data_IF_148671746390
#
_entry.id   IF_148671746390
#
_cell.length_a   1.000
_cell.length_b   1.000
_cell.length_c   1.000
_cell.angle_alpha   90.00
_cell.angle_beta   90.00
_cell.angle_gamma   90.00
#
_symmetry.space_group_name_H-M   'P 1'
#
loop_
_entity.id
_entity.type
_entity.pdbx_description
1 polymer ?
#
# COMPACT_ATOMS: atom_id res chain seq x y z
N UNK A 1 10.91 -21.11 -23.74
CA UNK A 1 10.46 -19.66 -23.15
C UNK A 1 11.56 -18.56 -23.65
N UNK A 2 11.41 -18.05 -23.63
CA UNK A 2 12.38 -16.93 -23.99
C UNK A 2 12.01 -15.76 -22.79
N UNK A 3 13.33 -14.71 -22.39
CA UNK A 3 13.19 -13.70 -21.42
C UNK A 3 12.88 -12.25 -22.61
N UNK A 4 11.81 -11.80 -21.84
CA UNK A 4 11.87 -10.36 -22.26
C UNK A 4 12.66 -9.45 -22.14
N UNK A 5 13.08 -8.95 -23.20
CA UNK A 5 13.86 -7.45 -22.66
C UNK A 5 12.91 -6.16 -22.64
N UNK A 6 13.23 -5.16 -21.98
CA UNK A 6 12.26 -4.12 -21.60
C UNK A 6 11.70 -3.39 -22.30
N UNK A 7 12.07 -3.57 -23.82
CA UNK A 7 11.10 -3.15 -24.70
C UNK A 7 10.03 -4.00 -25.17
N UNK A 8 9.79 -5.43 -24.86
CA UNK A 8 9.40 -6.17 -25.05
C UNK A 8 7.82 -6.46 -23.94
N UNK A 9 8.58 -5.25 -22.77
CA UNK A 9 7.38 -5.48 -21.72
C UNK A 9 6.09 -4.53 -22.18
N UNK A 10 6.02 -3.79 -23.47
CA UNK A 10 5.06 -2.83 -23.24
C UNK A 10 4.57 -2.21 -22.13
N UNK A 11 5.83 -1.27 -21.77
CA UNK A 11 5.42 -0.70 -20.02
C UNK A 11 4.48 1.01 -20.62
N UNK A 12 3.52 1.17 -19.61
CA UNK A 12 3.22 2.42 -19.68
C UNK A 12 4.73 3.93 -19.52
N UNK A 13 4.19 4.67 -20.61
CA UNK A 13 5.19 5.69 -19.43
C UNK A 13 4.67 6.71 -19.00
N UNK A 14 5.25 7.52 -18.45
CA UNK A 14 4.35 8.59 -17.36
C UNK A 14 2.95 9.12 -17.44
N UNK A 15 2.73 9.55 -18.65
CA UNK A 15 1.55 10.66 -19.35
C UNK A 15 0.52 9.18 -19.50
N UNK A 16 0.94 8.25 -20.02
CA UNK A 16 -0.23 6.73 -20.53
C UNK A 16 0.20 6.32 -18.73
N UNK A 17 0.88 6.35 -17.91
CA UNK A 17 0.63 5.59 -16.18
C UNK A 17 -0.53 6.71 -15.51
N UNK A 18 -0.47 8.07 -15.76
CA UNK A 18 -1.39 9.09 -15.41
C UNK A 18 -2.40 8.87 -15.72
N UNK A 19 -3.01 8.68 -16.90
CA UNK A 19 -4.37 8.56 -17.58
C UNK A 19 -4.66 7.54 -17.68
N UNK A 20 -4.28 6.23 -17.05
CA UNK A 20 -4.22 4.82 -17.16
C UNK A 20 -5.64 4.96 -15.78
N UNK A 21 -6.77 4.28 -16.37
CA UNK A 21 -7.80 3.78 -15.07
C UNK A 21 -6.86 3.06 -13.54
N UNK A 22 -7.18 3.37 -12.44
CA UNK A 22 -6.33 3.26 -11.02
C UNK A 22 -6.92 1.98 -10.83
N UNK A 23 -6.02 1.35 -10.02
CA UNK A 23 -6.82 -0.07 -9.25
C UNK A 23 -7.17 0.59 -7.78
N UNK A 24 -8.31 0.41 -7.88
CA UNK A 24 -9.39 1.29 -6.55
C UNK A 24 -8.68 1.11 -5.14
N UNK A 25 -7.37 0.98 -5.23
CA UNK A 25 -6.60 0.96 -3.85
C UNK A 25 -5.68 2.06 -3.57
N UNK A 26 -5.87 2.51 -2.31
CA UNK A 26 -4.94 3.63 -1.67
C UNK A 26 -4.15 2.99 -0.34
N UNK A 27 -3.30 3.62 -0.76
CA UNK A 27 -1.90 2.93 0.00
C UNK A 27 -1.76 3.86 1.13
N UNK A 28 -1.51 3.81 2.84
CA UNK A 28 -1.53 4.72 3.44
C UNK A 28 -0.21 3.98 4.81
N UNK A 29 0.92 4.78 4.64
CA UNK A 29 2.27 4.93 5.24
C UNK A 29 2.11 5.40 6.86
N UNK A 30 1.90 4.87 7.58
CA UNK A 30 2.24 5.59 8.80
C UNK A 30 3.71 5.74 9.74
N UNK A 31 4.09 6.43 10.29
CA UNK A 31 5.12 6.48 10.71
C UNK A 31 5.96 5.43 10.56
N UNK A 32 6.23 5.74 9.05
CA UNK A 32 7.82 4.44 8.42
C UNK A 32 8.53 5.19 8.28
N UNK A 33 9.89 4.53 9.23
CA UNK A 33 10.85 5.29 9.46
C UNK A 33 12.20 5.14 8.23
N UNK A 34 11.86 4.11 7.63
CA UNK A 34 12.74 3.14 6.78
C UNK A 34 12.59 3.74 5.11
N UNK A 35 13.07 4.63 4.64
CA UNK A 35 13.19 5.38 3.11
C UNK A 35 13.63 4.48 2.21
N UNK A 36 14.19 3.36 2.45
CA UNK A 36 13.96 2.15 1.81
C UNK A 36 12.84 1.60 1.55
N UNK A 37 12.17 1.20 2.92
CA UNK A 37 10.72 0.74 3.12
C UNK A 37 9.78 1.84 2.04
N UNK A 38 9.59 3.10 1.87
CA UNK A 38 8.70 3.92 1.69
C UNK A 38 8.86 3.72 -0.06
N UNK A 39 10.47 3.84 -0.69
CA UNK A 39 10.92 3.58 -1.69
C UNK A 39 10.17 2.46 -2.57
N UNK A 40 10.11 1.43 -1.80
CA UNK A 40 9.76 -0.03 -2.34
C UNK A 40 8.35 0.29 -2.48
N UNK A 41 7.45 0.67 -1.45
CA UNK A 41 5.89 0.79 -1.68
C UNK A 41 5.83 1.82 -2.83
N UNK A 42 6.26 3.04 -3.08
CA UNK A 42 6.34 3.69 -4.20
C UNK A 42 6.68 2.77 -5.60
N UNK A 43 7.36 1.72 -5.61
CA UNK A 43 7.56 0.92 -6.79
C UNK A 43 6.39 0.17 -7.07
N UNK A 44 5.98 -0.60 -5.96
CA UNK A 44 5.21 -1.74 -5.59
C UNK A 44 3.58 -0.97 -6.12
N UNK A 45 3.03 0.35 -5.89
CA UNK A 45 2.12 0.77 -6.41
C UNK A 45 2.16 1.07 -7.68
N UNK A 46 3.35 1.74 -8.48
CA UNK A 46 3.43 1.70 -9.88
C UNK A 46 2.84 0.35 -10.69
N UNK A 47 3.84 -0.43 -10.20
CA UNK A 47 3.78 -1.64 -10.42
C UNK A 47 2.29 -2.48 -10.34
N UNK A 48 1.58 -1.65 -10.04
CA UNK A 48 0.07 -2.08 -10.08
C UNK A 48 -1.12 -1.45 -9.73
N UNK A 49 -0.61 -0.04 -10.75
CA UNK A 49 -1.13 1.34 -10.95
C UNK A 49 -2.04 1.74 -9.64
N UNK A 50 -1.72 1.36 -8.29
CA UNK A 50 -2.55 2.10 -7.11
C UNK A 50 -2.62 3.58 -7.32
N UNK A 51 -4.10 3.67 -6.52
CA UNK A 51 -4.46 4.98 -6.94
C UNK A 51 -3.58 6.33 -6.13
N UNK A 52 -3.36 6.00 -4.98
CA UNK A 52 -2.37 7.03 -4.41
C UNK A 52 -1.95 6.61 -2.76
N UNK A 53 -0.80 7.04 -2.65
CA UNK A 53 -0.07 6.48 -1.41
C UNK A 53 -0.27 8.14 -0.33
N UNK A 54 -0.91 7.85 0.78
CA UNK A 54 -0.68 9.05 1.61
C UNK A 54 0.26 8.72 2.90
N UNK A 55 2.12 9.28 2.73
CA UNK A 55 2.22 9.23 3.79
C UNK A 55 2.20 10.09 5.14
N UNK A 56 2.14 8.97 6.53
CA UNK A 56 1.62 9.99 7.48
C UNK A 56 2.81 10.31 8.82
N UNK A 57 2.44 10.93 9.16
CA UNK A 57 3.59 11.50 10.97
C UNK A 57 5.26 11.24 10.15
N UNK A 58 5.73 10.41 10.80
CA UNK A 58 7.17 10.46 10.29
C UNK A 58 7.69 10.34 9.47
N UNK A 59 6.77 9.50 8.54
CA UNK A 59 6.95 9.37 7.08
C UNK A 59 7.99 10.20 6.61
N UNK A 60 9.32 10.13 5.84
CA UNK A 60 9.70 11.05 5.10
C UNK A 60 8.90 11.03 3.92
N UNK A 61 9.06 12.33 3.17
CA UNK A 61 8.58 12.50 1.82
C UNK A 61 9.70 12.75 0.80
N UNK A 62 9.32 12.53 -0.63
CA UNK A 62 9.81 12.86 -1.65
C UNK A 62 9.77 14.60 -1.59
N UNK A 63 10.78 15.14 -2.49
CA UNK A 63 12.26 14.55 -2.88
C UNK A 63 13.05 14.13 -1.69
N UNK A 64 13.40 12.84 -1.78
CA UNK A 64 14.87 12.30 -1.02
C UNK A 64 15.67 11.18 -1.73
N UNK A 65 16.86 11.54 -1.82
CA UNK A 65 17.74 10.28 -2.89
C UNK A 65 17.75 9.22 -2.45
N UNK A 66 17.12 8.60 -0.89
CA UNK A 66 17.11 7.19 -0.44
C UNK A 66 15.96 6.74 -1.17
N UNK A 67 15.03 7.74 -0.81
CA UNK A 67 13.74 7.28 -1.56
C UNK A 67 13.45 7.02 -2.78
N UNK A 68 14.06 7.96 -3.58
CA UNK A 68 14.35 7.78 -4.95
C UNK A 68 15.51 6.89 -5.47
N UNK A 69 16.12 6.18 -4.98
CA UNK A 69 17.04 5.08 -5.26
C UNK A 69 16.46 4.06 -5.26
N UNK A 70 15.01 3.80 -4.41
CA UNK A 70 14.18 2.19 -4.54
C UNK A 70 13.52 2.50 -5.12
N UNK A 71 13.00 3.77 -5.40
CA UNK A 71 11.42 4.20 -5.91
C UNK A 71 11.72 3.97 -7.54
N UNK A 72 13.06 4.59 -8.27
CA UNK A 72 13.12 4.14 -9.71
C UNK A 72 12.30 4.75 -10.32
N UNK A 73 12.16 6.05 -10.15
CA UNK A 73 11.25 6.94 -11.14
C UNK A 73 9.64 7.18 -10.70
N UNK A 74 9.16 5.99 -9.31
CA UNK A 74 7.85 5.87 -9.06
C UNK A 74 7.32 7.03 -8.39
N UNK A 75 7.98 7.92 -7.48
CA UNK A 75 7.56 8.80 -7.11
C UNK A 75 6.93 10.22 -7.99
N UNK A 76 7.43 9.97 -9.63
CA UNK A 76 6.94 10.85 -10.22
C UNK A 76 5.35 10.31 -11.40
N UNK A 77 5.24 9.06 -10.84
CA UNK A 77 4.27 8.65 -11.88
C UNK A 77 3.08 8.14 -10.53
N UNK A 78 2.71 7.73 -9.28
CA UNK A 78 2.24 7.47 -8.04
C UNK A 78 1.74 8.56 -7.66
N UNK A 79 0.50 9.15 -7.51
CA UNK A 79 0.23 10.03 -6.49
C UNK A 79 0.17 10.10 -5.51
N UNK A 80 0.58 10.89 -4.75
CA UNK A 80 1.03 10.49 -2.98
C UNK A 80 0.63 12.46 -2.64
N UNK A 81 0.49 12.20 -1.04
CA UNK A 81 -0.16 13.14 -0.34
C UNK A 81 0.79 12.97 0.86
N UNK A 82 1.18 14.22 1.95
CA UNK A 82 1.49 13.88 3.28
C UNK A 82 0.69 14.03 4.18
N UNK A 83 0.49 13.86 5.32
CA UNK A 83 -0.66 14.17 6.47
C UNK A 83 -0.22 13.93 7.63
N UNK A 84 0.04 15.16 8.57
CA UNK A 84 0.70 15.37 9.97
C UNK A 84 0.05 13.54 10.97
N UNK A 85 -1.04 13.95 10.38
CA UNK A 85 -1.79 13.29 11.88
C UNK A 85 -2.87 11.85 10.67
N UNK A 86 -2.47 10.91 10.54
CA UNK A 86 -3.29 9.85 10.06
C UNK A 86 -4.66 9.54 10.32
N UNK A 87 -5.40 10.41 11.87
CA UNK A 87 -6.39 10.05 11.64
C UNK A 87 -7.19 10.94 10.92
N UNK A 88 -6.98 12.27 10.28
CA UNK A 88 -7.19 12.73 9.31
C UNK A 88 -7.15 12.63 8.30
N UNK A 89 -6.76 11.76 7.63
CA UNK A 89 -6.85 10.47 6.35
C UNK A 89 -7.87 9.73 6.91
N UNK A 90 -8.23 8.81 7.67
CA UNK A 90 -9.24 7.85 8.13
C UNK A 90 -10.34 8.56 7.90
N UNK A 91 -10.66 10.08 8.70
CA UNK A 91 -11.89 10.77 8.50
C UNK A 91 -11.99 11.37 7.29
N UNK A 92 -11.29 11.54 6.04
CA UNK A 92 -11.10 11.96 4.72
C UNK A 92 -11.80 10.60 4.22
N UNK A 93 -11.12 9.57 4.23
CA UNK A 93 -11.59 8.27 3.69
C UNK A 93 -12.80 7.82 4.08
N UNK A 94 -13.29 7.61 5.42
CA UNK A 94 -14.81 7.52 5.29
C UNK A 94 -15.27 8.09 4.91
N UNK A 95 -15.21 9.29 4.83
CA UNK A 95 -16.39 10.96 4.19
C UNK A 95 -15.97 10.31 2.35
N UNK A 96 -15.35 9.56 1.81
CA UNK A 96 -15.32 9.31 0.19
C UNK A 96 -15.66 8.17 0.20
N UNK A 97 -16.22 7.22 1.34
CA UNK A 97 -16.71 5.57 1.26
C UNK A 97 -16.42 5.22 1.18
N UNK A 98 -14.59 5.19 1.24
CA UNK A 98 -13.18 4.33 1.01
C UNK A 98 -13.62 3.37 2.23
N UNK A 99 -13.56 1.54 2.20
CA UNK A 99 -13.23 0.95 3.04
C UNK A 99 -11.87 1.33 3.71
N UNK A 100 -11.57 1.15 4.70
CA UNK A 100 -10.06 1.22 5.57
C UNK A 100 -9.89 -0.48 5.84
N UNK A 101 -8.70 -0.33 5.79
CA UNK A 101 -8.23 -2.26 5.99
C UNK A 101 -7.09 -1.89 6.96
N UNK A 102 -6.80 -2.54 8.00
CA UNK A 102 -5.40 -2.43 8.68
C UNK A 102 -4.51 -3.84 8.60
N UNK A 103 -3.05 -3.57 7.94
CA UNK A 103 -2.74 -4.75 7.55
C UNK A 103 -1.74 -4.91 9.05
N UNK A 104 -2.14 -6.11 9.92
CA UNK A 104 -2.06 -5.96 11.23
C UNK A 104 -2.12 -7.61 12.01
N UNK A 105 -1.30 -7.70 13.11
CA UNK A 105 -1.59 -9.17 13.90
C UNK A 105 -2.44 -8.81 14.50
N UNK A 106 -3.89 -9.25 15.32
CA UNK A 106 -4.98 -8.67 16.17
C UNK A 106 -5.78 -9.65 16.40
N UNK A 107 -6.38 -9.80 17.61
CA UNK A 107 -7.26 -10.44 18.05
C UNK A 107 -8.89 -10.54 17.21
N UNK A 108 -9.11 -11.37 16.25
CA UNK A 108 -10.32 -11.20 15.44
C UNK A 108 -9.79 -10.90 13.88
N UNK A 109 -9.02 -10.29 13.58
CA UNK A 109 -7.98 -10.44 12.05
C UNK A 109 -8.72 -11.39 10.97
N UNK A 110 -8.96 -10.77 10.07
CA UNK A 110 -9.06 -12.16 8.97
C UNK A 110 -8.00 -12.24 8.30
N UNK A 111 -7.56 -13.27 7.88
CA UNK A 111 -6.51 -14.44 7.26
C UNK A 111 -6.61 -13.38 6.44
N UNK A 112 -5.49 -13.49 5.37
CA UNK A 112 -5.55 -12.64 4.30
C UNK A 112 -5.69 -13.40 3.05
N UNK A 113 -5.63 -14.88 2.85
CA UNK A 113 -6.10 -15.67 1.99
C UNK A 113 -7.62 -15.94 2.03
N UNK A 114 -8.42 -15.94 3.35
CA UNK A 114 -9.88 -15.45 3.58
C UNK A 114 -10.63 -14.58 3.26
N UNK A 115 -9.88 -13.23 3.09
CA UNK A 115 -10.58 -12.19 3.08
C UNK A 115 -11.09 -12.06 1.50
N UNK A 116 -12.63 -11.30 1.20
CA UNK A 116 -13.11 -11.56 0.16
C UNK A 116 -13.21 -9.59 -0.21
N UNK A 117 -12.92 -9.46 -1.45
CA UNK A 117 -13.47 -8.32 -1.94
C UNK A 117 -14.60 -7.83 -2.65
N UNK A 118 -15.25 -6.60 -1.96
CA UNK A 118 -16.30 -6.41 -2.66
C UNK A 118 -16.64 -5.68 -4.43
N UNK A 119 -17.29 -5.68 -5.11
CA UNK A 119 -17.30 -5.39 -6.10
C UNK A 119 -17.88 -3.40 -6.00
N UNK A 120 -16.99 -3.08 -7.07
CA UNK A 120 -17.10 -1.13 -6.70
C UNK A 120 -16.90 -0.72 -5.51
N UNK A 121 -16.02 -1.66 -4.57
CA UNK A 121 -15.89 -0.73 -3.37
C UNK A 121 -13.97 -0.45 -3.43
N UNK A 122 -13.71 1.00 -2.90
CA UNK A 122 -12.27 1.56 -2.66
C UNK A 122 -11.69 0.86 -1.48
N UNK A 123 -10.69 0.24 -1.61
CA UNK A 123 -9.99 0.20 -0.22
C UNK A 123 -8.86 0.83 -0.02
N UNK A 124 -8.59 1.61 1.34
CA UNK A 124 -7.28 2.24 1.82
C UNK A 124 -6.64 0.87 2.87
N UNK A 125 -5.16 0.46 2.41
CA UNK A 125 -4.34 -0.93 2.98
C UNK A 125 -3.30 0.17 4.06
N UNK A 126 -4.09 0.53 5.50
CA UNK A 126 -3.01 1.29 6.70
C UNK A 126 -1.90 -0.05 6.65
N UNK A 127 -0.69 0.82 6.99
CA UNK A 127 0.48 0.42 7.13
C UNK A 127 1.27 0.83 7.90
N UNK A 128 2.02 0.50 9.15
CA UNK A 128 2.73 1.02 10.20
C UNK A 128 3.54 1.10 10.43
N UNK A 129 4.45 1.48 11.62
CA UNK A 129 5.45 1.76 12.15
C UNK A 129 6.40 0.43 12.28
N UNK A 130 7.29 0.25 11.69
CA UNK A 130 8.20 -1.07 11.68
C UNK A 130 8.08 -1.93 13.00
N UNK A 131 8.18 -1.27 14.02
CA UNK A 131 8.33 -1.63 14.94
C UNK A 131 7.06 -1.74 16.16
N UNK A 132 6.44 -0.54 15.84
CA UNK A 132 5.04 -0.58 16.31
C UNK A 132 3.86 -0.96 16.06
N UNK A 133 4.11 -1.17 14.79
CA UNK A 133 2.75 -1.98 13.76
C UNK A 133 1.50 -0.60 13.51
N UNK A 134 0.76 -0.88 13.66
CA UNK A 134 -0.49 0.23 13.22
C UNK A 134 -1.17 0.22 14.92
N UNK A 135 -1.28 2.32 14.53
CA UNK A 135 -1.87 2.25 16.11
C UNK A 135 -3.44 1.91 15.79
N UNK A 136 -3.79 1.55 17.57
CA UNK A 136 -4.76 1.61 17.84
C UNK A 136 -6.04 2.21 17.69
N UNK A 137 -5.98 3.29 17.01
CA UNK A 137 -6.89 4.23 16.75
C UNK A 137 -7.38 4.53 15.54
N UNK A 138 -6.30 3.61 14.13
CA UNK A 138 -6.60 2.86 13.00
C UNK A 138 -7.13 1.55 12.85
N UNK A 139 -6.58 0.76 13.82
CA UNK A 139 -7.24 -0.38 14.39
C UNK A 139 -8.75 -0.17 14.76
N UNK A 140 -9.13 0.59 15.54
CA UNK A 140 -10.23 0.76 15.91
C UNK A 140 -11.41 1.32 14.75
N UNK A 141 -10.92 1.95 14.23
CA UNK A 141 -11.27 2.81 12.80
C UNK A 141 -11.44 1.69 11.74
N UNK A 142 -10.72 0.89 11.44
CA UNK A 142 -10.91 -0.23 10.55
C UNK A 142 -12.41 -0.72 10.29
N UNK A 143 -12.62 -1.23 8.67
CA UNK A 143 -13.41 -1.91 8.33
C UNK A 143 -13.12 -3.20 8.52
N UNK A 144 -12.37 -3.56 8.79
CA UNK A 144 -10.95 -5.21 8.98
C UNK A 144 -9.78 -4.97 8.81
N UNK A 145 -9.39 -5.87 10.13
CA UNK A 145 -7.78 -6.31 9.92
C UNK A 145 -7.47 -7.23 9.46
N UNK A 146 -6.28 -7.20 8.22
CA UNK A 146 -6.15 -7.94 7.55
C UNK A 146 -4.97 -8.82 8.43
N UNK A 147 -4.30 -10.12 8.32
CA UNK A 147 -3.35 -10.32 8.89
C UNK A 147 -2.99 -11.80 8.08
N UNK A 148 -1.62 -11.41 7.64
CA UNK A 148 -0.73 -12.73 6.64
C UNK A 148 -0.45 -14.19 7.74
N UNK A 149 -1.01 -15.03 6.59
CA UNK A 149 -0.73 -16.56 7.37
C UNK A 149 0.76 -16.31 7.87
N UNK A 150 1.04 -16.78 8.56
CA UNK A 150 2.11 -16.84 8.93
C UNK A 150 2.53 -18.21 9.88
N UNK A 151 3.71 -19.29 9.56
CA UNK A 151 3.77 -20.14 9.73
C UNK A 151 5.52 -20.47 10.61
N UNK A 152 6.35 -18.83 10.57
CA UNK A 152 7.13 -19.48 10.41
C UNK A 152 7.57 -18.77 12.34
N UNK A 153 9.25 -18.70 12.85
CA UNK A 153 9.57 -18.52 14.10
C UNK A 153 9.37 -16.91 14.26
N UNK A 154 9.32 -16.02 13.03
CA UNK A 154 9.65 -14.29 13.33
C UNK A 154 8.04 -13.87 13.51
N UNK A 155 7.89 -12.88 14.24
CA UNK A 155 6.94 -12.24 14.60
C UNK A 155 6.47 -11.72 13.45
N UNK A 156 6.96 -10.87 12.40
CA UNK A 156 6.51 -9.95 11.73
C UNK A 156 7.41 -10.28 10.31
N UNK A 157 6.72 -9.46 9.09
CA UNK A 157 7.41 -9.56 7.75
C UNK A 157 7.57 -8.35 7.83
N UNK A 158 8.90 -7.88 6.81
CA UNK A 158 9.44 -6.79 6.68
C UNK A 158 8.17 -5.61 6.28
N UNK A 159 7.65 -4.83 6.63
CA UNK A 159 6.22 -4.20 5.94
C UNK A 159 6.88 -3.57 4.34
N UNK A 160 7.57 -3.48 3.83
CA UNK A 160 7.33 -3.17 2.09
C UNK A 160 6.84 -4.97 1.76
N UNK A 161 7.74 -5.86 2.34
CA UNK A 161 7.34 -7.24 1.93
C UNK A 161 5.84 -7.62 2.30
N UNK A 162 5.15 -7.35 3.12
CA UNK A 162 3.69 -7.77 3.85
C UNK A 162 3.10 -6.51 2.80
N UNK A 163 3.40 -5.21 2.20
CA UNK A 163 2.70 -4.39 1.43
C UNK A 163 2.58 -4.93 -0.13
N UNK A 164 3.83 -5.55 -0.11
CA UNK A 164 4.00 -6.39 -1.92
C UNK A 164 2.78 -7.60 -1.96
N UNK A 165 2.77 -8.06 -0.78
CA UNK A 165 1.82 -9.46 -0.47
C UNK A 165 0.60 -8.84 -0.43
N UNK A 166 -0.02 -8.35 0.27
CA UNK A 166 -1.28 -8.08 0.57
C UNK A 166 -1.87 -6.58 -0.48
N UNK A 167 -1.16 -6.03 -1.26
CA UNK A 167 -1.35 -5.45 -2.86
C UNK A 167 -1.68 -6.28 -3.60
N UNK A 168 -0.78 -7.64 -3.76
CA UNK A 168 -1.17 -8.30 -4.90
C UNK A 168 -1.95 -9.01 -4.65
N UNK A 169 -2.08 -9.94 -3.30
CA UNK A 169 -3.08 -10.51 -3.24
C UNK A 169 -4.64 -9.93 -3.86
N UNK A 170 -5.10 -8.40 -3.01
CA UNK A 170 -5.96 -7.54 -3.11
C UNK A 170 -6.58 -7.47 -4.74
N UNK A 171 -5.39 -6.94 -5.45
CA UNK A 171 -5.20 -6.80 -6.88
C UNK A 171 -5.41 -7.85 -7.99
N UNK A 172 -5.46 -9.01 -7.02
CA UNK A 172 -5.90 -10.46 -8.09
C UNK A 172 -7.16 -11.14 -7.80
N UNK A 173 -7.57 -10.56 -6.00
CA UNK A 173 -9.20 -11.08 -5.88
C UNK A 173 -10.05 -9.60 -6.91
N UNK A 174 -9.52 -8.72 -6.86
CA UNK A 174 -10.41 -7.62 -7.90
C UNK A 174 -10.71 -8.04 -9.26
N UNK A 175 -10.06 -9.09 -9.77
CA UNK A 175 -9.91 -9.55 -10.84
C UNK A 175 -9.95 -8.40 -12.07
N UNK A 176 -8.56 -7.19 -11.95
CA UNK A 176 -8.13 -6.64 -12.39
C UNK A 176 -7.24 -6.54 -14.14
N UNK A 177 -6.69 -8.44 -13.81
CA UNK A 177 -6.51 -8.86 -15.35
C UNK A 177 -8.00 -9.41 -15.75
#
# INVERSE_FOLDING_TARGET
MKKLILDDLNRKNTEEFKQAVKTPIIVVLDDIRSLHNIGSFFRTCDAFLIEKIYLCGITATPPNKEIHKTALGATETVAWEYEKEVMQVVDRLKKENVKILSVEQVEGSVMLNNFTVESNVKYALFFGNEVKGVYQQVIDSSDAVIEIPQLGTKHSLNVSVSGGIVIWDIFQKMNVL
#
